data_IF_805065253847
#
_entry.id   IF_805065253847
#
_cell.length_a   1.000
_cell.length_b   1.000
_cell.length_c   1.000
_cell.angle_alpha   90.00
_cell.angle_beta   90.00
_cell.angle_gamma   90.00
#
_symmetry.space_group_name_H-M   'P 1'
#
loop_
_entity.id
_entity.type
_entity.pdbx_description
1 polymer ?
#
# COMPACT_ATOMS: atom_id res chain seq x y z
N UNK A 1 -1.30 -12.68 11.86
CA UNK A 1 -0.66 -11.75 10.73
C UNK A 1 -0.33 -11.25 10.41
N UNK A 2 1.63 -11.42 10.49
CA UNK A 2 1.68 -9.43 10.14
C UNK A 2 1.75 -9.06 9.03
N UNK A 3 0.89 -9.22 7.78
CA UNK A 3 0.37 -8.06 6.94
C UNK A 3 -0.74 -7.98 6.84
N UNK A 4 -1.92 -8.79 7.96
CA UNK A 4 -2.78 -7.73 8.56
C UNK A 4 -2.86 -6.33 9.51
N UNK A 5 -1.56 -6.71 10.17
CA UNK A 5 -1.28 -5.33 11.00
C UNK A 5 -0.86 -3.77 10.04
N UNK A 6 -1.67 -2.97 10.51
CA UNK A 6 -1.38 -1.91 9.97
C UNK A 6 -0.24 -1.28 10.67
N UNK A 7 0.66 -0.18 9.74
CA UNK A 7 1.71 0.18 10.55
C UNK A 7 1.25 1.54 11.83
N UNK A 8 0.64 2.02 11.97
CA UNK A 8 -0.58 2.30 12.41
C UNK A 8 -0.70 1.71 14.09
N UNK A 9 -0.77 0.02 14.26
CA UNK A 9 -1.21 -0.64 15.08
C UNK A 9 0.07 -0.82 15.39
N UNK A 10 1.33 -1.35 14.86
CA UNK A 10 2.58 -2.25 15.23
C UNK A 10 3.55 -0.71 15.78
N UNK A 11 3.54 0.49 15.38
CA UNK A 11 4.43 1.47 16.37
C UNK A 11 3.84 1.68 17.44
N UNK A 12 2.55 1.95 17.65
CA UNK A 12 2.34 2.02 19.30
C UNK A 12 2.18 1.15 20.28
N UNK A 13 1.55 0.25 19.50
CA UNK A 13 1.45 -0.94 20.47
C UNK A 13 2.54 -1.96 20.51
N UNK A 14 3.23 -2.58 19.77
CA UNK A 14 4.57 -2.96 19.77
C UNK A 14 5.67 -2.61 19.77
N UNK A 15 5.61 -0.94 20.31
CA UNK A 15 7.25 -0.46 19.99
C UNK A 15 8.32 -0.86 18.44
N UNK A 16 7.22 -0.74 17.87
CA UNK A 16 8.21 -0.98 16.52
C UNK A 16 9.30 0.37 15.97
N UNK A 17 10.33 0.22 15.74
CA UNK A 17 10.80 1.20 15.53
C UNK A 17 11.14 1.50 13.42
N UNK A 18 10.01 0.80 12.96
CA UNK A 18 10.17 0.87 11.87
C UNK A 18 9.42 -0.59 11.23
N UNK A 19 9.09 -0.16 9.73
CA UNK A 19 8.27 -1.43 8.58
C UNK A 19 9.04 -2.01 7.39
N UNK A 20 8.83 -2.94 7.27
CA UNK A 20 9.37 -3.44 5.75
C UNK A 20 8.02 -3.62 5.06
N UNK A 21 7.95 -2.52 4.12
CA UNK A 21 6.51 -1.96 3.67
C UNK A 21 6.06 -2.44 2.38
N UNK A 22 4.82 -3.24 1.38
CA UNK A 22 4.75 -3.57 0.27
C UNK A 22 4.48 -2.44 -0.56
N UNK A 23 3.05 -1.61 0.15
CA UNK A 23 3.16 0.02 -0.49
C UNK A 23 3.91 0.90 -0.57
N UNK A 24 5.17 0.81 0.55
CA UNK A 24 6.08 1.92 0.19
C UNK A 24 6.63 1.38 -0.72
N UNK A 25 6.91 0.50 -1.88
CA UNK A 25 7.22 0.84 -3.27
C UNK A 25 6.10 1.49 -3.96
N UNK A 26 5.28 1.36 -4.21
CA UNK A 26 4.02 2.47 -5.00
C UNK A 26 4.10 4.18 -3.92
N UNK A 27 4.03 4.21 -2.83
CA UNK A 27 3.62 5.71 -2.48
C UNK A 27 4.78 5.56 -1.49
N UNK A 28 6.11 6.00 -1.98
CA UNK A 28 7.30 5.86 -0.66
C UNK A 28 7.02 7.12 0.22
N UNK A 29 6.58 8.50 -0.47
CA UNK A 29 6.47 9.94 0.06
C UNK A 29 5.27 9.74 1.26
N UNK A 30 4.19 9.37 0.81
CA UNK A 30 2.82 9.59 1.47
C UNK A 30 3.18 8.23 2.71
N UNK A 31 3.73 6.75 2.39
CA UNK A 31 3.56 6.19 3.89
C UNK A 31 5.25 6.32 4.18
N UNK A 32 6.04 6.92 3.94
CA UNK A 32 7.19 7.52 4.52
C UNK A 32 6.79 8.81 5.45
N UNK A 33 5.86 9.44 5.09
CA UNK A 33 5.23 10.30 6.01
C UNK A 33 4.76 10.16 7.35
N UNK A 34 3.73 9.09 6.70
CA UNK A 34 2.88 8.29 8.08
C UNK A 34 3.68 7.57 8.89
N UNK A 35 4.45 7.16 8.55
CA UNK A 35 5.68 6.52 9.58
C UNK A 35 6.05 7.14 10.53
N UNK A 36 6.54 8.51 9.21
CA UNK A 36 7.84 9.46 10.25
C UNK A 36 6.72 10.01 11.22
N UNK A 37 5.37 10.18 10.99
CA UNK A 37 4.64 10.54 12.31
C UNK A 37 4.07 9.79 13.68
N UNK A 38 3.79 8.85 12.76
CA UNK A 38 3.66 7.37 14.04
C UNK A 38 4.95 7.51 14.94
N UNK A 39 5.72 7.29 14.45
CA UNK A 39 7.27 7.05 15.21
C UNK A 39 7.41 8.55 16.03
N UNK A 40 7.09 9.73 15.90
CA UNK A 40 7.11 10.59 17.05
C UNK A 40 5.83 10.49 17.76
N UNK A 41 5.29 9.95 17.51
CA UNK A 41 3.68 10.11 18.48
C UNK A 41 2.45 10.78 17.79
N UNK A 42 2.71 11.21 16.90
CA UNK A 42 1.46 11.98 15.95
C UNK A 42 0.90 11.19 15.65
N UNK A 43 -0.07 10.93 16.29
CA UNK A 43 -1.21 9.95 15.48
C UNK A 43 -2.36 10.29 14.63
N UNK A 44 -2.44 11.64 15.55
CA UNK A 44 -3.60 12.12 14.89
C UNK A 44 -3.16 12.87 13.18
N UNK A 45 -2.10 12.98 13.04
CA UNK A 45 -1.76 12.89 11.53
C UNK A 45 -1.37 12.06 10.93
N UNK A 46 -1.03 11.00 11.32
CA UNK A 46 -0.95 9.51 10.90
C UNK A 46 -1.84 9.08 10.64
N UNK A 47 -3.22 8.77 11.14
CA UNK A 47 -4.27 7.89 11.09
C UNK A 47 -5.26 8.62 9.90
N UNK A 48 -5.10 10.10 9.41
CA UNK A 48 -5.28 10.05 7.99
C UNK A 48 -5.09 9.63 7.01
N UNK A 49 -3.79 9.45 6.76
CA UNK A 49 -2.79 9.11 5.58
C UNK A 49 -3.32 7.41 5.70
N UNK A 50 -2.81 7.06 7.05
CA UNK A 50 -3.31 5.12 6.99
C UNK A 50 -4.90 4.95 6.63
N UNK A 51 -5.78 5.84 6.21
CA UNK A 51 -7.47 5.75 6.06
C UNK A 51 -7.29 5.97 4.60
N UNK A 52 -7.07 6.88 4.31
CA UNK A 52 -6.66 7.39 2.95
C UNK A 52 -5.95 5.97 2.06
N UNK A 53 -5.55 4.96 2.41
CA UNK A 53 -4.71 3.85 1.73
C UNK A 53 -5.09 2.93 2.21
N UNK A 54 -6.29 2.16 3.61
CA UNK A 54 -7.02 1.17 3.84
C UNK A 54 -7.54 0.48 3.00
N UNK A 55 -8.06 1.16 1.96
CA UNK A 55 -8.52 0.21 1.19
C UNK A 55 -7.82 -0.67 -0.11
N UNK A 56 -6.11 0.37 -0.33
CA UNK A 56 -5.42 -0.15 -1.20
C UNK A 56 -4.83 -1.34 -0.69
N UNK A 57 -4.58 -1.18 0.99
CA UNK A 57 -3.51 -2.57 1.45
C UNK A 57 -4.58 -3.68 1.58
N UNK A 58 -5.92 -3.47 1.51
CA UNK A 58 -6.47 -4.65 1.10
C UNK A 58 -6.28 -5.34 -0.48
N UNK A 59 -6.01 -4.29 -1.52
CA UNK A 59 -6.29 -4.98 -2.25
C UNK A 59 -4.78 -5.47 -3.01
N UNK A 60 -4.00 -4.97 -2.23
CA UNK A 60 -2.54 -5.66 -2.55
C UNK A 60 -1.96 -6.81 -2.42
N UNK A 61 -3.05 -7.76 -1.30
CA UNK A 61 -2.78 -9.02 -0.89
C UNK A 61 -4.52 -9.63 -1.61
N UNK A 62 -5.12 -9.00 -2.31
CA UNK A 62 -6.28 -10.02 -2.19
C UNK A 62 -5.80 -11.00 -3.23
N UNK A 63 -5.02 -11.15 -4.58
CA UNK A 63 -4.49 -11.88 -5.31
C UNK A 63 -3.04 -12.54 -5.39
N UNK A 64 -2.43 -12.03 -4.40
CA UNK A 64 -1.31 -12.58 -3.71
C UNK A 64 -0.20 -11.02 -3.79
N UNK A 65 1.05 -11.22 -3.39
CA UNK A 65 2.03 -10.21 -3.71
C UNK A 65 3.19 -10.84 -4.35
N UNK A 66 3.64 -10.57 -5.34
CA UNK A 66 4.25 -8.95 -5.70
C UNK A 66 2.68 -8.70 -6.60
N UNK A 67 1.88 -9.82 -7.29
CA UNK A 67 1.27 -9.54 -8.32
C UNK A 67 -0.04 -8.19 -7.60
N UNK A 68 -0.74 -7.70 -6.56
CA UNK A 68 -1.01 -6.62 -6.15
C UNK A 68 -0.04 -5.34 -6.51
N UNK A 69 0.75 -5.37 -5.94
CA UNK A 69 1.75 -3.98 -6.27
C UNK A 69 2.50 -3.79 -7.35
N UNK A 70 2.41 -4.88 -8.41
CA UNK A 70 2.90 -4.47 -9.96
C UNK A 70 1.81 -3.88 -10.74
N UNK A 71 0.45 -4.43 -10.29
CA UNK A 71 -0.79 -3.76 -10.55
C UNK A 71 -1.19 -2.20 -10.41
N UNK A 72 -0.53 -2.18 -8.68
CA UNK A 72 -0.69 -0.53 -8.65
C UNK A 72 0.18 0.15 -9.57
N UNK A 73 1.30 -0.15 -9.79
CA UNK A 73 2.67 0.55 -10.26
C UNK A 73 2.29 1.09 -12.10
N UNK A 74 1.52 -0.04 -12.61
CA UNK A 74 1.33 -0.57 -13.61
C UNK A 74 0.10 0.55 -13.36
N UNK A 75 -1.07 0.72 -13.11
CA UNK A 75 -1.92 2.04 -13.14
C UNK A 75 -1.55 3.09 -13.05
N UNK A 76 -0.78 3.51 -11.95
CA UNK A 76 0.87 4.79 -11.89
C UNK A 76 1.46 4.87 -13.42
N UNK A 77 1.50 4.01 -14.38
CA UNK A 77 2.19 4.25 -15.30
C UNK A 77 3.59 3.87 -15.37
N UNK A 78 4.27 3.48 -13.99
CA UNK A 78 5.61 3.32 -13.41
C UNK A 78 5.89 1.90 -14.33
N UNK A 79 5.69 1.04 -14.38
CA UNK A 79 6.40 -0.46 -14.98
C UNK A 79 5.17 -1.24 -15.74
N UNK A 80 5.56 -2.29 -16.49
CA UNK A 80 4.81 -3.13 -17.38
C UNK A 80 4.25 -4.01 -16.22
N UNK A 81 2.69 -4.68 -16.65
CA UNK A 81 2.21 -5.65 -15.38
C UNK A 81 2.58 -7.10 -16.11
N UNK A 82 3.89 -7.20 -15.47
CA UNK A 82 4.34 -8.22 -16.53
C UNK A 82 5.27 -9.25 -14.55
N UNK A 83 4.39 -10.55 -15.29
CA UNK A 83 5.65 -11.00 -13.65
C UNK A 83 6.01 -12.78 -14.21
N UNK A 84 6.87 -13.05 -13.89
CA UNK A 84 7.72 -14.54 -13.75
C UNK A 84 7.19 -15.41 -13.87
N UNK A 85 6.88 -16.44 -13.94
CA UNK A 85 6.16 -17.34 -13.88
C UNK A 85 7.04 -17.94 -12.69
N UNK A 86 5.86 -19.12 -11.99
CA UNK A 86 4.42 -19.53 -11.66
C UNK A 86 3.28 -18.61 -11.39
N UNK A 87 4.17 -17.00 -11.37
CA UNK A 87 3.59 -15.78 -10.22
C UNK A 87 2.50 -15.15 -11.65
N UNK A 88 1.38 -14.99 -11.75
CA UNK A 88 0.69 -14.21 -12.55
C UNK A 88 -0.10 -12.68 -11.81
N UNK A 89 -0.02 -12.36 -13.20
CA UNK A 89 -0.91 -10.90 -12.95
C UNK A 89 -2.34 -10.86 -12.02
N UNK A 90 -2.62 -9.93 -11.27
CA UNK A 90 -3.85 -9.96 -10.75
C UNK A 90 -5.16 -9.79 -11.49
N UNK A 91 -6.13 -10.51 -11.28
CA UNK A 91 -7.60 -10.34 -11.77
C UNK A 91 -8.05 -9.29 -12.47
N UNK A 92 -8.66 -9.22 -13.18
CA UNK A 92 -9.33 -7.78 -14.00
C UNK A 92 -9.90 -7.01 -13.06
N UNK A 93 -10.63 -7.77 -12.32
CA UNK A 93 -11.58 -7.25 -11.10
C UNK A 93 -10.75 -6.68 -10.37
N UNK A 94 -9.76 -7.23 -9.84
CA UNK A 94 -8.97 -6.46 -9.05
C UNK A 94 -8.12 -4.62 -9.67
N UNK A 95 -7.70 -5.06 -10.68
CA UNK A 95 -6.90 -4.42 -11.34
C UNK A 95 -8.28 -2.88 -11.34
N UNK A 96 -9.24 -3.21 -11.70
CA UNK A 96 -10.20 -1.99 -12.04
C UNK A 96 -10.50 -1.53 -10.98
N UNK A 97 -10.57 -2.00 -9.77
CA UNK A 97 -10.92 -1.46 -8.43
C UNK A 97 -9.34 -0.87 -8.08
N UNK A 98 -8.56 -1.22 -8.16
CA UNK A 98 -7.31 -0.12 -7.65
C UNK A 98 -7.42 0.81 -8.80
N UNK A 99 -7.48 0.94 -10.06
CA UNK A 99 -7.92 2.20 -10.48
C UNK A 99 -8.83 2.84 -10.51
N UNK A 100 -9.55 2.64 -10.24
CA UNK A 100 -11.12 3.51 -9.40
C UNK A 100 -10.06 4.09 -8.23
N UNK A 101 -9.91 3.32 -7.32
CA UNK A 101 -9.05 4.30 -5.72
C UNK A 101 -8.16 4.96 -5.88
N UNK A 102 -7.27 4.31 -7.24
CA UNK A 102 -6.22 6.06 -7.42
C UNK A 102 -6.37 6.95 -8.08
N UNK A 103 -7.74 7.18 -9.07
CA UNK A 103 -8.23 8.24 -9.48
C UNK A 103 -9.06 8.88 -8.59
N UNK A 104 -9.94 8.15 -7.78
CA UNK A 104 -10.57 8.96 -6.52
C UNK A 104 -9.23 9.28 -5.41
N UNK A 105 -8.79 9.11 -5.22
CA UNK A 105 -7.50 9.42 -4.07
C UNK A 105 -6.82 10.61 -4.96
N UNK A 106 -6.72 10.71 -6.59
CA UNK A 106 -5.94 12.11 -7.19
C UNK A 106 -4.65 11.22 -7.22
N UNK A 107 -4.15 10.41 -6.78
CA UNK A 107 -2.68 9.92 -7.36
C UNK A 107 -2.39 9.31 -8.18
N UNK A 108 -1.93 10.36 -8.81
CA UNK A 108 -0.91 9.71 -10.51
C UNK A 108 0.29 10.56 -10.23
N UNK A 109 0.94 9.81 -11.39
CA UNK A 109 2.59 10.15 -11.79
C UNK A 109 3.04 11.32 -12.23
#
# INVERSE_FOLDING_TARGET
>A
EIYTLSLHDALPIWSAVGVISVIGNAFPREFGKMVRLALRGDFEHALPIHHKFAELFKLLFVDGNPAGVKAMLNVMGLIENKLRLPLVPTRITTFEKMRVILDQLNIRC
#
